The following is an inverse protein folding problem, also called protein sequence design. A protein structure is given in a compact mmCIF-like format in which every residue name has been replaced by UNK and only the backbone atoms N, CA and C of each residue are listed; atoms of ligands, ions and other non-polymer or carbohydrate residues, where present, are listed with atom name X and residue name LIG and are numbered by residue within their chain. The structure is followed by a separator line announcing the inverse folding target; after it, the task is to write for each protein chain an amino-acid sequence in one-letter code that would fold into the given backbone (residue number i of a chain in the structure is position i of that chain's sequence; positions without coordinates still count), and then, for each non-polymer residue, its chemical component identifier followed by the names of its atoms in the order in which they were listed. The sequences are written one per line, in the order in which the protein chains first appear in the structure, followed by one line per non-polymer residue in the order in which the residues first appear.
data_IF_145751495527
#
_entry.id   IF_145751495527
#
_cell.length_a   1.000
_cell.length_b   1.000
_cell.length_c   1.000
_cell.angle_alpha   90.00
_cell.angle_beta   90.00
_cell.angle_gamma   90.00
#
_symmetry.space_group_name_H-M   'P 1'
#
loop_
_entity.id
_entity.type
_entity.pdbx_description
1 polymer ?
#
# COMPACT_ATOMS: atom_id res chain seq x y z
N UNK A 1 -10.10 -13.81 -8.28
CA UNK A 1 -9.00 -15.06 -7.23
C UNK A 1 -8.43 -13.70 -6.51
N UNK A 2 -8.67 -13.37 -5.50
CA UNK A 2 -7.97 -13.13 -4.01
C UNK A 2 -9.17 -12.95 -2.75
N UNK A 3 -9.91 -13.34 -2.74
CA UNK A 3 -11.37 -13.08 -2.11
C UNK A 3 -11.28 -14.22 -1.08
N UNK A 4 -10.28 -14.91 -1.49
CA UNK A 4 -10.64 -16.76 0.14
C UNK A 4 -8.85 -16.23 0.61
N UNK A 5 -8.06 -15.87 0.84
CA UNK A 5 -7.23 -15.53 1.51
C UNK A 5 -6.82 -14.86 2.20
N UNK A 6 -7.22 -14.82 3.58
CA UNK A 6 -7.26 -14.55 4.98
C UNK A 6 -6.25 -12.87 5.42
N UNK A 7 -6.12 -12.00 4.43
CA UNK A 7 -5.30 -10.91 4.80
C UNK A 7 -6.35 -9.46 4.41
N UNK A 8 -6.22 -9.03 5.75
CA UNK A 8 -6.95 -7.92 6.08
C UNK A 8 -6.92 -6.11 5.37
N UNK A 9 -7.41 -5.77 5.08
CA UNK A 9 -6.71 -4.28 3.99
C UNK A 9 -7.41 -3.50 5.25
N UNK A 10 -6.14 -2.23 5.60
CA UNK A 10 -6.25 -1.31 6.71
C UNK A 10 -5.94 -0.17 5.41
N UNK A 11 -6.44 0.88 5.27
CA UNK A 11 -5.66 2.20 5.08
C UNK A 11 -5.64 3.58 5.78
N UNK A 12 -4.37 4.03 5.66
CA UNK A 12 -4.21 5.19 7.29
C UNK A 12 -3.22 6.14 6.08
N UNK A 13 -4.25 7.02 6.88
CA UNK A 13 -3.72 8.33 6.27
C UNK A 13 -1.92 8.75 6.86
N UNK A 14 -1.13 8.98 5.75
CA UNK A 14 0.02 9.02 5.88
C UNK A 14 0.57 10.15 7.45
N UNK A 15 1.43 9.82 8.39
CA UNK A 15 1.93 11.21 9.19
C UNK A 15 1.02 10.67 10.46
N UNK A 16 -0.06 9.87 10.18
CA UNK A 16 -1.15 10.61 11.34
C UNK A 16 -1.12 9.23 12.79
N UNK A 17 -0.35 8.37 12.25
CA UNK A 17 0.03 7.37 12.99
C UNK A 17 1.72 7.04 13.25
N UNK A 18 2.58 8.16 13.98
CA UNK A 18 4.50 8.24 13.88
C UNK A 18 4.66 7.30 14.53
N UNK A 19 4.00 6.65 15.80
CA UNK A 19 4.44 5.69 16.62
C UNK A 19 4.87 4.24 15.74
N UNK A 20 3.60 3.71 15.45
CA UNK A 20 3.21 2.88 14.03
C UNK A 20 4.03 3.15 13.02
N UNK A 21 4.40 4.64 12.11
CA UNK A 21 5.26 4.13 11.10
C UNK A 21 6.51 4.51 11.79
N UNK A 22 7.33 4.52 12.85
CA UNK A 22 8.14 4.26 13.41
C UNK A 22 9.04 2.63 13.57
N UNK A 23 7.67 2.39 14.49
CA UNK A 23 8.06 0.76 14.68
C UNK A 23 7.48 -0.21 13.49
N UNK A 24 7.10 0.07 12.04
CA UNK A 24 7.84 -0.86 11.34
C UNK A 24 8.46 0.19 9.90
N UNK A 25 9.17 1.23 10.75
CA UNK A 25 10.62 1.83 9.90
C UNK A 25 10.09 2.00 8.54
N UNK A 26 8.71 2.96 8.48
CA UNK A 26 7.92 3.40 7.63
C UNK A 26 7.86 5.03 7.63
N UNK A 27 7.60 6.03 7.46
CA UNK A 27 6.91 7.23 7.18
C UNK A 27 7.97 8.48 6.94
N UNK A 28 9.60 8.15 6.30
CA UNK A 28 10.42 8.85 6.59
C UNK A 28 10.59 8.70 4.87
N UNK A 29 10.16 8.34 3.40
CA UNK A 29 10.65 7.96 2.30
C UNK A 29 9.25 8.67 1.60
N UNK A 30 8.61 8.66 1.98
CA UNK A 30 7.17 9.60 1.59
C UNK A 30 5.77 8.52 1.15
N UNK A 31 4.96 8.56 0.94
CA UNK A 31 3.50 8.02 0.27
C UNK A 31 3.09 7.77 -1.08
N UNK A 32 2.96 6.63 -1.15
CA UNK A 32 2.57 6.05 -0.50
C UNK A 32 3.17 4.76 -0.01
N UNK A 33 3.16 3.82 0.92
CA UNK A 33 4.26 2.73 1.25
C UNK A 33 2.84 1.74 2.02
N UNK A 34 3.27 0.58 1.98
CA UNK A 34 2.93 -0.83 1.66
C UNK A 34 3.42 -1.68 2.92
N UNK A 35 2.63 -2.00 4.03
CA UNK A 35 3.13 -2.60 4.78
C UNK A 35 2.62 -3.70 5.42
N UNK A 36 2.73 -5.48 5.03
CA UNK A 36 2.49 -6.41 5.54
C UNK A 36 2.71 -7.14 7.10
N UNK A 37 1.46 -7.34 7.63
CA UNK A 37 1.68 -7.28 9.20
C UNK A 37 1.21 -8.76 9.22
N UNK A 38 2.62 -9.03 10.61
CA UNK A 38 1.66 -10.73 11.20
C UNK A 38 1.77 -10.36 12.39
N UNK A 39 0.38 -9.49 12.67
CA UNK A 39 -0.06 -9.13 14.66
C UNK A 39 0.46 -10.53 15.43
N UNK A 40 -0.07 -11.77 15.09
CA UNK A 40 0.26 -13.13 16.09
C UNK A 40 1.68 -13.09 16.30
N UNK A 41 2.75 -13.57 15.02
CA UNK A 41 4.23 -13.38 14.78
C UNK A 41 5.21 -12.05 15.41
N UNK A 42 4.42 -10.91 15.43
CA UNK A 42 5.18 -9.58 15.64
C UNK A 42 6.32 -9.80 14.71
N UNK A 43 5.77 -9.62 12.94
CA UNK A 43 6.49 -9.87 11.96
C UNK A 43 5.91 -8.65 11.05
N UNK A 44 6.76 -8.14 10.37
CA UNK A 44 5.97 -7.52 9.03
C UNK A 44 7.06 -7.15 8.03
N UNK A 45 6.84 -7.01 6.87
CA UNK A 45 7.27 -6.63 5.84
C UNK A 45 6.51 -5.64 4.95
N UNK A 46 7.95 -4.85 4.17
CA UNK A 46 7.66 -3.54 3.47
C UNK A 46 7.57 -4.23 2.43
N UNK A 47 6.41 -3.31 1.54
CA UNK A 47 6.87 -3.50 0.12
C UNK A 47 7.67 -2.71 -0.86
N UNK A 48 8.68 -3.39 -0.65
CA UNK A 48 10.21 -2.43 -1.64
C UNK A 48 9.73 -3.00 -2.83
N UNK A 49 9.36 -1.97 -3.50
CA UNK A 49 9.27 -1.76 -5.12
C UNK A 49 7.76 -0.98 -5.69
N UNK A 50 7.60 -0.73 -6.87
CA UNK A 50 6.33 -0.26 -7.12
C UNK A 50 5.14 -0.46 -7.11
N UNK A 51 4.54 0.25 -6.57
CA UNK A 51 3.51 0.44 -5.55
C UNK A 51 2.42 0.39 -7.05
N UNK A 52 2.32 -0.98 -7.63
CA UNK A 52 1.30 -1.28 -8.93
C UNK A 52 0.82 -2.35 -8.38
N UNK A 53 -0.28 -2.66 -9.42
CA UNK A 53 -1.15 -3.51 -9.74
C UNK A 53 -0.02 -4.91 -9.57
N UNK A 54 0.86 -5.25 -10.54
CA UNK A 54 1.46 -6.43 -10.08
C UNK A 54 3.09 -6.57 -9.28
N UNK A 55 3.20 -5.36 -8.98
CA UNK A 55 4.09 -5.29 -7.64
C UNK A 55 3.51 -5.99 -6.56
N UNK A 56 2.56 -5.23 -6.32
CA UNK A 56 1.70 -5.63 -5.01
C UNK A 56 0.99 -7.34 -4.94
N UNK A 57 0.39 -7.53 -6.10
CA UNK A 57 0.48 -9.22 -6.34
C UNK A 57 1.55 -9.68 -6.02
N UNK A 58 2.69 -9.68 -6.45
CA UNK A 58 4.44 -10.60 -6.06
C UNK A 58 4.32 -10.36 -4.60
N UNK A 59 4.46 -9.83 -4.25
CA UNK A 59 4.74 -8.97 -2.80
C UNK A 59 3.77 -9.97 -1.92
N UNK A 60 2.63 -10.02 -2.30
CA UNK A 60 1.44 -10.73 -1.53
C UNK A 60 2.05 -12.19 -1.87
N UNK A 61 2.33 -12.28 -2.99
CA UNK A 61 2.41 -14.44 -3.36
C UNK A 61 4.00 -14.55 -2.51
N UNK A 62 4.59 -13.39 -2.64
CA UNK A 62 6.12 -14.16 -2.11
C UNK A 62 5.99 -14.71 -0.52
N UNK A 63 5.05 -13.24 0.00
CA UNK A 63 4.70 -13.65 1.61
C UNK A 63 3.69 -14.35 2.19
N UNK A 64 2.76 -15.18 0.71
CA UNK A 64 1.96 -16.32 1.00
C UNK A 64 2.80 -17.50 0.67
N UNK A 65 4.17 -17.51 0.66
CA UNK A 65 4.94 -18.67 0.40
C UNK A 65 6.18 -18.33 1.46
N UNK A 66 5.99 -17.38 1.87
CA UNK A 66 7.17 -17.13 3.09
C UNK A 66 8.47 -16.90 2.15
N UNK A 67 8.84 -16.53 1.33
CA UNK A 67 9.66 -16.19 0.69
C UNK A 67 10.42 -14.71 0.72
N UNK A 68 9.22 -14.11 1.00
CA UNK A 68 9.75 -12.21 1.80
C UNK A 68 10.37 -11.95 2.62
N UNK A 69 11.37 -11.09 2.57
CA UNK A 69 11.91 -10.42 3.74
C UNK A 69 10.91 -9.82 4.47
N UNK A 70 11.13 -10.60 5.99
CA UNK A 70 10.35 -10.29 7.02
C UNK A 70 11.26 -9.83 7.91
N UNK A 71 10.70 -8.57 8.75
CA UNK A 71 11.65 -8.05 9.79
C UNK A 71 10.52 -7.73 11.37
N UNK A 72 11.21 -8.20 12.43
CA UNK A 72 10.81 -8.18 13.78
C UNK A 72 10.00 -6.44 14.09
N UNK A 73 9.00 -6.38 14.45
CA UNK A 73 8.45 -5.12 14.99
C UNK A 73 9.62 -4.55 16.06
N UNK A 74 9.80 -3.31 15.99
CA UNK A 74 10.54 -2.54 16.71
C UNK A 74 10.12 -2.42 18.15
N UNK A 75 10.59 -2.77 19.29
CA UNK A 75 9.95 -2.44 20.45
C UNK A 75 9.67 -3.69 21.18
N UNK A 76 9.38 -3.26 22.47
CA UNK A 76 8.51 -4.82 23.30
C UNK A 76 7.48 -5.64 23.52
N UNK A 77 6.40 -4.40 22.98
CA UNK A 77 5.01 -4.48 22.55
C UNK A 77 4.78 -4.12 21.26
N UNK A 78 3.10 -4.36 20.32
CA UNK A 78 2.43 -3.38 19.60
C UNK A 78 2.53 -1.72 19.64
N UNK A 79 2.89 -1.55 19.18
CA UNK A 79 2.86 0.53 19.11
C UNK A 79 1.28 0.24 19.71
N UNK A 80 1.12 1.61 20.31
CA UNK A 80 -0.43 2.06 20.61
C UNK A 80 -0.81 2.37 19.24
N UNK A 81 -1.96 2.61 18.88
CA UNK A 81 -2.86 3.12 17.80
C UNK A 81 -3.68 4.33 17.95
N UNK A 82 -3.11 5.35 17.99
CA UNK A 82 -3.68 6.87 18.47
C UNK A 82 -5.16 6.94 17.99
N UNK A 83 -5.94 7.06 18.31
CA UNK A 83 -7.28 7.55 17.83
C UNK A 83 -7.45 8.78 17.36
N UNK A 84 -7.31 8.21 15.62
CA UNK A 84 -7.19 9.43 14.81
C UNK A 84 -8.66 9.64 14.74
N UNK A 85 -9.29 11.22 13.90
CA UNK A 85 -10.62 11.43 13.60
C UNK A 85 -10.83 10.21 12.48
N UNK A 86 -12.01 9.65 12.36
CA UNK A 86 -12.55 9.19 11.02
C UNK A 86 -12.33 9.95 10.07
N UNK A 87 -11.85 9.54 8.89
CA UNK A 87 -11.20 9.85 7.62
C UNK A 87 -12.23 10.22 7.43
N UNK A 88 -12.92 11.41 6.97
CA UNK A 88 -13.83 12.22 6.32
C UNK A 88 -13.97 11.50 4.84
N UNK A 89 -14.74 10.98 4.08
CA UNK A 89 -15.23 10.24 3.23
C UNK A 89 -14.88 11.51 1.94
N UNK A 90 -14.29 12.88 2.13
CA UNK A 90 -14.31 13.51 1.19
C UNK A 90 -13.11 14.13 0.41
N UNK A 91 -11.80 13.24 0.35
CA UNK A 91 -11.05 12.99 -0.40
C UNK A 91 -11.19 11.54 -1.09
N UNK A 92 -11.97 11.49 -2.17
CA UNK A 92 -12.14 10.24 -2.88
C UNK A 92 -13.56 10.79 -3.97
N UNK A 93 -13.28 11.65 -4.02
CA UNK A 93 -13.07 11.41 -5.96
C UNK A 93 -12.00 10.95 -6.20
N UNK A 94 -12.28 10.01 -7.43
CA UNK A 94 -10.84 9.70 -8.10
C UNK A 94 -10.73 10.27 -9.10
N UNK A 95 -9.65 10.95 -9.47
CA UNK A 95 -9.54 11.91 -10.56
C UNK A 95 -10.46 11.43 -11.67
N UNK A 96 -11.62 11.92 -12.01
CA UNK A 96 -12.32 11.47 -12.59
C UNK A 96 -11.73 10.96 -14.13
N UNK A 97 -11.84 9.96 -14.34
CA UNK A 97 -10.77 9.49 -15.38
C UNK A 97 -11.14 10.10 -16.46
N UNK A 98 -9.65 11.01 -16.89
CA UNK A 98 -10.42 11.82 -17.58
C UNK A 98 -10.40 11.20 -19.25
N UNK A 99 -11.48 11.21 -19.47
CA UNK A 99 -11.86 10.13 -20.65
C UNK A 99 -10.94 11.23 -21.77
N UNK A 100 -10.11 9.88 -21.86
CA UNK A 100 -9.06 10.95 -22.94
C UNK A 100 -10.04 11.19 -24.64
N UNK A 101 -9.93 11.77 -24.89
CA UNK A 101 -11.13 11.67 -26.08
C UNK A 101 -10.29 11.65 -26.93
N UNK A 102 -10.30 9.74 -27.86
CA UNK A 102 -10.02 9.48 -28.47
C UNK A 102 -9.70 10.44 -29.92
N UNK A 103 -9.95 11.38 -30.04
CA UNK A 103 -10.25 12.05 -31.19
C UNK A 103 -8.45 12.90 -30.75
N UNK A 104 -7.81 12.97 -30.13
CA UNK A 104 -6.70 13.74 -30.18
C UNK A 104 -5.25 12.88 -30.38
N UNK A 105 -5.66 11.53 -30.26
CA UNK A 105 -5.25 10.69 -31.66
C UNK A 105 -5.06 10.93 -32.86
N UNK A 106 -4.60 12.25 -33.41
CA UNK A 106 -3.79 12.67 -34.95
C UNK A 106 -2.77 11.44 -35.25
N UNK A 107 -3.66 10.05 -35.60
CA UNK A 107 -3.09 9.00 -36.42
C UNK A 107 -2.58 9.90 -37.61
N UNK A 108 -1.63 10.92 -37.59
CA UNK A 108 -1.32 11.08 -39.26
C UNK A 108 -0.69 10.07 -39.57
N UNK A 109 -1.44 9.54 -40.79
CA UNK A 109 -0.97 8.17 -42.06
C UNK A 109 -0.21 8.69 -42.04
N UNK A 110 1.19 8.48 -41.81
CA UNK A 110 2.09 8.15 -42.95
C UNK A 110 2.05 7.28 -44.18
N UNK A 111 1.42 8.27 -45.13
CA UNK A 111 1.73 7.70 -46.79
C UNK A 111 2.51 8.74 -47.48
N UNK A 112 3.40 9.09 -47.45
CA UNK A 112 4.25 8.57 -48.75
C UNK A 112 5.35 8.48 -49.55
#
# INVERSE_FOLDING_TARGET
MFKKNGWGWILVEGGSQPDLEEALGVGGYGYPAMVALNYRKMKFSVLEGSFDKDGIREFLRDLSYEKGQTAPIKGPAFPAISNTETWDEKDGVPPKEKDIDPSVVDLEHVES
#
